data_IF_102424197235
#
_entry.id   IF_102424197235
#
_cell.length_a   1.000
_cell.length_b   1.000
_cell.length_c   1.000
_cell.angle_alpha   90.00
_cell.angle_beta   90.00
_cell.angle_gamma   90.00
#
_symmetry.space_group_name_H-M   'P 1'
#
loop_
_entity.id
_entity.type
_entity.pdbx_description
1 polymer ?
#
# COMPACT_ATOMS: atom_id res chain seq x y z
N UNK A 1 -15.93 8.97 9.53
CA UNK A 1 -17.34 8.24 8.68
C UNK A 1 -16.77 6.78 7.53
N UNK A 2 -16.34 7.40 6.42
CA UNK A 2 -16.47 6.79 4.93
C UNK A 2 -15.42 5.88 5.60
N UNK A 3 -14.30 5.36 6.58
CA UNK A 3 -13.57 4.26 6.44
C UNK A 3 -14.87 3.13 6.67
N UNK A 4 -15.43 3.66 8.31
CA UNK A 4 -16.17 3.28 9.09
C UNK A 4 -17.40 2.28 7.92
N UNK A 5 -17.70 3.06 7.05
CA UNK A 5 -18.85 2.62 5.91
C UNK A 5 -17.73 1.36 5.15
N UNK A 6 -16.80 1.73 4.37
CA UNK A 6 -16.00 0.35 3.91
C UNK A 6 -15.86 -0.71 4.69
N UNK A 7 -15.64 -0.54 5.99
CA UNK A 7 -14.91 -1.79 6.82
C UNK A 7 -16.12 -2.29 6.91
N UNK A 8 -17.80 -1.63 7.80
CA UNK A 8 -19.10 -2.11 7.51
C UNK A 8 -19.36 -3.04 6.31
N UNK A 9 -19.36 -2.61 4.57
CA UNK A 9 -19.82 -3.08 3.77
C UNK A 9 -18.80 -4.27 3.29
N UNK A 10 -17.37 -3.90 3.51
CA UNK A 10 -16.68 -5.63 3.62
C UNK A 10 -16.97 -6.65 4.20
N UNK A 11 -17.67 -6.15 5.69
CA UNK A 11 -18.00 -7.68 6.51
C UNK A 11 -19.36 -7.91 6.39
N UNK A 12 -20.44 -7.48 5.52
CA UNK A 12 -21.28 -7.26 4.87
C UNK A 12 -21.22 -8.21 3.89
N UNK A 13 -19.77 -8.41 3.38
CA UNK A 13 -19.34 -8.97 2.13
C UNK A 13 -19.36 -7.84 0.37
N UNK A 14 -20.07 -7.29 0.78
CA UNK A 14 -20.38 -6.68 -0.28
C UNK A 14 -19.13 -6.02 -0.79
N UNK A 15 -18.38 -5.65 -0.42
CA UNK A 15 -16.91 -4.86 -1.36
C UNK A 15 -15.89 -6.08 -0.37
N UNK A 16 -14.61 -5.76 -1.43
CA UNK A 16 -13.52 -6.29 -1.23
C UNK A 16 -12.26 -5.25 -0.92
N UNK A 17 -11.34 -4.94 -0.62
CA UNK A 17 -10.39 -4.45 -0.41
C UNK A 17 -9.26 -4.86 0.75
N UNK A 18 -7.78 -4.85 0.62
CA UNK A 18 -6.72 -5.50 1.30
C UNK A 18 -6.16 -3.72 2.20
N UNK A 19 -6.43 -2.53 1.58
CA UNK A 19 -6.08 -1.26 1.90
C UNK A 19 -7.05 -0.31 2.11
N UNK A 20 -6.86 0.31 3.25
CA UNK A 20 -7.15 1.70 3.26
C UNK A 20 -6.44 2.85 3.36
N UNK A 21 -6.54 4.42 3.00
CA UNK A 21 -5.67 4.90 2.85
C UNK A 21 -5.93 6.34 4.52
N UNK A 22 -5.39 7.01 4.76
CA UNK A 22 -5.60 8.19 5.92
C UNK A 22 -4.63 8.51 5.36
N UNK A 23 -4.56 10.79 5.72
CA UNK A 23 -3.41 11.26 5.28
C UNK A 23 -3.01 11.90 6.83
N UNK A 24 -2.07 12.28 6.64
CA UNK A 24 -1.10 12.44 7.86
C UNK A 24 -0.34 13.82 7.02
N UNK A 25 0.17 14.69 8.16
CA UNK A 25 1.43 15.86 8.27
C UNK A 25 2.72 15.21 8.04
N UNK A 26 3.27 14.36 8.95
CA UNK A 26 4.31 13.74 9.49
C UNK A 26 4.63 12.24 9.02
N UNK A 27 5.79 12.07 8.49
CA UNK A 27 6.09 10.49 8.37
C UNK A 27 6.16 10.01 9.23
N UNK A 28 5.56 8.77 9.69
CA UNK A 28 5.22 8.06 10.31
C UNK A 28 6.08 7.40 10.41
N UNK A 29 6.15 6.24 12.11
CA UNK A 29 7.44 5.74 12.30
C UNK A 29 6.92 4.21 11.73
N UNK A 30 7.61 3.04 12.15
CA UNK A 30 7.31 1.77 11.52
C UNK A 30 5.91 1.19 12.64
N UNK A 31 6.22 1.33 13.70
CA UNK A 31 5.14 0.60 14.76
C UNK A 31 3.46 1.43 14.36
N UNK A 32 3.79 3.13 13.80
CA UNK A 32 2.62 3.49 13.33
C UNK A 32 2.22 3.22 12.22
N UNK A 33 2.77 2.59 11.60
CA UNK A 33 1.91 1.68 10.58
C UNK A 33 1.42 0.11 10.47
N UNK A 34 0.09 0.23 10.19
CA UNK A 34 -1.04 -1.15 10.60
C UNK A 34 -0.97 -1.70 9.27
N UNK A 35 -1.53 -2.89 9.55
CA UNK A 35 -1.58 -3.72 8.56
C UNK A 35 -2.87 -3.47 7.67
N UNK A 36 -3.23 -3.32 6.72
CA UNK A 36 -4.25 -2.68 6.34
C UNK A 36 -4.21 -1.32 5.98
N UNK A 37 -3.69 -0.55 5.93
CA UNK A 37 -3.44 0.88 6.17
C UNK A 37 -2.32 1.24 5.10
N UNK A 38 -2.70 2.36 3.89
CA UNK A 38 -1.74 3.11 3.82
C UNK A 38 -1.71 4.67 4.61
N UNK A 39 -0.64 5.07 4.99
CA UNK A 39 -0.46 6.42 5.28
C UNK A 39 0.25 7.05 4.01
N UNK A 40 -0.89 8.31 3.59
CA UNK A 40 -0.26 9.48 2.89
C UNK A 40 -0.19 10.59 3.45
N UNK A 41 1.26 10.89 3.19
CA UNK A 41 2.30 11.80 3.87
C UNK A 41 1.69 13.08 3.09
N UNK A 42 1.01 14.22 3.25
CA UNK A 42 0.43 15.62 2.63
C UNK A 42 0.85 16.36 4.03
N UNK A 43 1.56 16.93 3.30
CA UNK A 43 2.17 18.95 4.09
C UNK A 43 2.11 19.98 3.11
N UNK A 44 1.69 20.72 3.67
CA UNK A 44 1.40 22.33 2.73
C UNK A 44 0.38 22.16 1.62
N UNK A 45 -0.03 20.78 1.46
CA UNK A 45 -0.82 20.81 -0.16
C UNK A 45 0.25 19.77 -1.09
N UNK A 46 1.63 19.52 -0.25
CA UNK A 46 2.82 18.37 -1.09
C UNK A 46 2.30 17.11 -0.44
N UNK A 47 2.31 16.37 -1.51
CA UNK A 47 2.45 14.58 -1.33
C UNK A 47 4.03 14.37 -1.27
N UNK A 48 4.06 13.90 -0.25
CA UNK A 48 5.75 13.75 0.53
C UNK A 48 5.66 11.43 0.01
N UNK A 49 4.98 11.05 0.67
CA UNK A 49 5.18 9.71 0.86
C UNK A 49 3.71 8.91 0.74
N UNK A 50 3.70 7.45 0.45
CA UNK A 50 3.69 6.63 0.63
C UNK A 50 3.96 5.39 1.72
N UNK A 51 3.24 5.81 2.75
CA UNK A 51 3.66 3.87 3.70
C UNK A 51 2.83 3.34 4.17
N UNK A 52 3.08 2.03 3.88
CA UNK A 52 2.24 0.53 4.38
C UNK A 52 3.04 -0.26 4.38
N UNK A 53 2.56 -1.39 5.51
CA UNK A 53 2.92 -2.67 5.54
C UNK A 53 3.33 -3.33 3.95
N UNK A 54 4.38 -4.33 4.01
CA UNK A 54 4.15 -4.92 3.34
C UNK A 54 3.08 -6.33 3.13
N UNK A 55 2.70 -6.40 1.71
CA UNK A 55 1.34 -7.25 1.53
C UNK A 55 2.23 -8.38 1.61
N UNK A 56 3.60 -9.05 1.31
CA UNK A 56 3.90 -10.43 0.96
C UNK A 56 4.41 -10.99 2.44
N UNK A 57 4.22 -10.46 3.39
CA UNK A 57 3.91 -10.96 4.98
C UNK A 57 5.34 -10.73 5.96
N UNK A 58 6.81 -9.95 5.14
CA UNK A 58 7.99 -9.84 5.96
C UNK A 58 7.88 -8.95 6.61
N UNK A 59 6.59 -8.27 7.33
CA UNK A 59 6.17 -7.35 7.90
C UNK A 59 7.02 -5.76 7.64
N UNK A 60 7.92 -5.81 6.92
CA UNK A 60 8.60 -4.54 6.93
C UNK A 60 7.66 -3.30 6.13
N UNK A 61 7.75 -2.35 6.75
CA UNK A 61 7.66 -1.10 6.05
C UNK A 61 8.11 -0.21 4.59
N UNK A 62 6.49 -0.35 3.85
CA UNK A 62 7.20 0.17 2.51
C UNK A 62 7.22 1.39 2.16
N UNK A 63 8.08 2.71 2.18
CA UNK A 63 7.72 3.90 2.02
C UNK A 63 8.10 3.85 0.60
N UNK A 64 6.82 4.57 -0.32
CA UNK A 64 6.92 5.04 -1.48
C UNK A 64 7.39 6.90 -1.51
N UNK A 65 8.61 7.36 -2.31
CA UNK A 65 8.31 8.78 -2.65
C UNK A 65 7.41 8.94 -3.65
N UNK A 66 6.58 10.04 -3.23
CA UNK A 66 5.56 10.67 -4.33
C UNK A 66 6.15 12.40 -5.04
N UNK A 67 7.47 12.45 -4.65
CA UNK A 67 7.98 13.60 -4.94
C UNK A 67 8.20 13.49 -6.79
N UNK A 68 7.69 14.06 -7.69
CA UNK A 68 7.84 13.72 -9.29
C UNK A 68 8.96 13.98 -9.70
N UNK A 69 10.03 14.74 -8.88
CA UNK A 69 11.16 14.91 -9.13
C UNK A 69 12.37 13.86 -8.91
N UNK A 70 12.15 12.64 -7.93
CA UNK A 70 12.36 11.35 -8.01
C UNK A 70 12.14 10.64 -8.48
N UNK A 71 13.01 9.37 -8.28
CA UNK A 71 12.69 8.18 -9.32
C UNK A 71 13.32 7.47 -8.17
N UNK A 72 11.96 5.57 -8.50
CA UNK A 72 11.25 5.91 -9.02
C UNK A 72 9.81 6.99 -8.14
N UNK A 73 9.23 7.24 -9.07
CA UNK A 73 7.70 8.33 -8.88
C UNK A 73 6.81 7.30 -8.52
N UNK A 74 6.22 7.47 -7.21
CA UNK A 74 4.32 7.15 -7.62
C UNK A 74 3.60 8.58 -7.70
N UNK A 75 2.36 7.55 -7.68
CA UNK A 75 1.13 8.42 -7.06
C UNK A 75 0.44 7.87 -6.43
N UNK A 76 -0.51 8.62 -5.28
CA UNK A 76 -1.56 7.72 -4.76
C UNK A 76 -2.67 8.47 -5.30
N UNK A 77 -3.68 7.37 -5.74
CA UNK A 77 -5.57 8.22 -5.81
C UNK A 77 -5.93 7.61 -4.39
N UNK A 78 -7.23 8.00 -3.97
CA UNK A 78 -8.16 7.44 -3.47
C UNK A 78 -9.47 7.59 -3.59
N UNK A 79 -10.94 6.91 -3.89
CA UNK A 79 -11.51 6.72 -3.77
C UNK A 79 -12.54 7.16 -2.83
N UNK A 80 -13.82 7.81 -2.56
CA UNK A 80 -14.53 7.87 -1.70
C UNK A 80 -14.59 7.01 -0.71
N UNK A 81 -14.87 5.71 -0.81
CA UNK A 81 -14.46 4.92 0.28
C UNK A 81 -12.95 4.92 0.86
N UNK A 82 -12.19 5.85 0.29
CA UNK A 82 -10.66 5.72 1.30
C UNK A 82 -10.22 4.55 0.75
N UNK A 83 -10.31 4.07 -0.33
CA UNK A 83 -9.66 2.89 -1.05
C UNK A 83 -8.14 3.38 -1.60
N UNK A 84 -6.94 3.02 -1.80
CA UNK A 84 -6.18 3.88 -2.11
C UNK A 84 -5.94 3.01 -3.68
N UNK A 85 -5.22 3.80 -4.38
CA UNK A 85 -4.64 3.32 -5.87
C UNK A 85 -3.06 3.90 -6.02
N UNK A 86 -2.21 2.90 -6.58
CA UNK A 86 -0.58 3.50 -6.53
C UNK A 86 -0.58 2.72 -7.95
N UNK A 87 0.01 4.12 -8.69
CA UNK A 87 1.17 4.09 -9.66
C UNK A 87 2.47 4.41 -9.45
N UNK A 88 3.38 3.77 -10.40
CA UNK A 88 3.61 2.66 -11.31
C UNK A 88 3.03 1.68 -10.11
N UNK A 89 3.46 0.17 -10.11
CA UNK A 89 3.42 -0.83 -9.55
C UNK A 89 4.37 -0.86 -8.35
N UNK A 90 4.41 -1.36 -7.37
CA UNK A 90 5.45 -1.73 -6.35
C UNK A 90 6.15 -2.81 -6.42
N UNK A 91 7.83 -2.64 -6.74
CA UNK A 91 8.37 -3.85 -6.78
C UNK A 91 9.44 -3.91 -5.69
N UNK A 92 9.44 -4.28 -4.96
CA UNK A 92 10.54 -4.10 -3.87
C UNK A 92 11.66 -5.67 -3.89
N UNK A 93 13.52 -4.69 -3.89
CA UNK A 93 14.24 -5.43 -4.03
C UNK A 93 14.79 -5.70 -2.28
N UNK A 94 13.63 -5.74 -1.93
CA UNK A 94 14.43 -6.63 -0.44
C UNK A 94 13.99 -8.13 -0.62
N UNK A 95 14.27 -8.74 0.83
CA UNK A 95 14.56 -10.52 1.14
C UNK A 95 13.12 -10.67 0.78
N UNK A 96 11.89 -9.64 0.53
CA UNK A 96 10.77 -10.38 0.02
C UNK A 96 10.45 -10.34 -1.37
N UNK A 97 11.26 -9.77 -2.30
CA UNK A 97 11.09 -9.62 -3.09
C UNK A 97 9.73 -9.18 -4.28
N UNK A 98 8.98 -8.70 -3.32
CA UNK A 98 7.33 -8.36 -3.68
C UNK A 98 6.98 -7.19 -4.97
N UNK A 99 5.98 -7.87 -5.61
CA UNK A 99 5.81 -7.50 -6.95
C UNK A 99 4.50 -7.10 -7.26
N UNK A 100 3.69 -6.21 -6.83
CA UNK A 100 2.32 -5.84 -6.96
C UNK A 100 1.87 -4.71 -6.92
N UNK A 101 0.43 -4.45 -7.81
CA UNK A 101 -0.15 -3.61 -8.07
C UNK A 101 -1.18 -3.06 -7.01
N UNK A 102 -1.45 -1.73 -6.48
CA UNK A 102 -2.36 -1.39 -5.18
C UNK A 102 -3.84 -0.84 -6.44
N UNK A 103 -4.73 -1.22 -6.40
CA UNK A 103 -6.16 -0.52 -7.34
C UNK A 103 -7.33 -0.92 -6.39
N UNK A 104 -8.41 0.25 -6.46
CA UNK A 104 -8.94 0.40 -5.72
C UNK A 104 -9.17 -0.47 -4.21
N UNK A 105 -7.76 -0.41 -3.52
CA UNK A 105 -7.55 -0.89 -2.30
C UNK A 105 -7.47 -2.33 -2.41
N UNK A 106 -7.17 -3.18 -3.48
CA UNK A 106 -7.14 -4.23 -3.63
C UNK A 106 -4.74 -4.63 -3.78
N UNK A 107 -4.64 -5.42 -3.28
CA UNK A 107 -3.43 -5.52 -3.99
C UNK A 107 -3.24 -7.03 -5.21
N UNK A 108 -3.17 -6.55 -6.23
CA UNK A 108 -3.39 -7.37 -7.45
C UNK A 108 -1.44 -7.77 -7.77
N UNK A 109 -1.53 -9.19 -7.39
CA UNK A 109 0.10 -9.38 -7.61
C UNK A 109 0.35 -9.61 -9.49
N UNK A 110 1.42 -9.26 -9.69
CA UNK A 110 2.61 -9.65 -11.05
C UNK A 110 2.52 -10.97 -11.09
N UNK A 111 2.78 -11.82 -12.01
CA UNK A 111 2.95 -13.31 -12.31
C UNK A 111 3.94 -13.96 -11.42
N UNK A 112 5.17 -13.75 -10.82
CA UNK A 112 6.03 -13.80 -10.01
C UNK A 112 6.22 -13.16 -8.67
N UNK A 113 5.19 -12.18 -8.72
CA UNK A 113 5.59 -11.30 -7.52
C UNK A 113 5.24 -11.39 -6.48
N UNK A 114 4.38 -12.34 -5.98
CA UNK A 114 4.37 -12.82 -4.64
C UNK A 114 5.66 -13.69 -3.85
N UNK A 115 6.16 -13.34 -2.66
CA UNK A 115 6.95 -14.23 -1.62
C UNK A 115 7.25 -15.64 -2.08
N UNK A 116 5.67 -16.30 -1.53
CA UNK A 116 5.21 -17.60 -1.61
C UNK A 116 5.72 -18.27 -2.40
N UNK A 117 6.54 -18.05 -3.56
CA UNK A 117 7.07 -19.30 -4.58
C UNK A 117 9.03 -19.33 -4.74
N UNK A 118 9.57 -18.86 -4.13
CA UNK A 118 10.83 -18.76 -3.93
C UNK A 118 11.22 -20.20 -2.95
N UNK A 119 10.69 -19.89 -1.94
CA UNK A 119 11.01 -20.83 -0.66
C UNK A 119 10.46 -22.67 -1.31
N UNK A 120 10.49 -22.99 -2.49
CA UNK A 120 9.76 -24.25 -3.08
C UNK A 120 10.39 -24.75 -3.53
N UNK A 121 11.83 -23.91 -4.27
CA UNK A 121 12.70 -24.62 -4.97
C UNK A 121 14.06 -24.28 -4.34
N UNK A 122 14.76 -24.97 -3.58
CA UNK A 122 15.48 -25.29 -2.26
C UNK A 122 15.89 -26.58 -2.12
N UNK A 123 15.85 -27.44 -3.54
CA UNK A 123 17.77 -28.72 -3.10
C UNK A 123 17.89 -29.03 -4.79
#
# INVERSE_FOLDING_TARGET
MRMILARFLKTLGIIRYDLLVRRVSTYPRDDEVRDGELIHVVDGGIEKWACFRCPGGCGAMIPLSLNPKRRPRWSVGADWLRRPSLSPSVHQRNNCACHFWVRKGRVDWCADGHPRRADAIGE
#
